data_IF_903275900009
#
_entry.id   IF_903275900009
#
_cell.length_a   1.000
_cell.length_b   1.000
_cell.length_c   1.000
_cell.angle_alpha   90.00
_cell.angle_beta   90.00
_cell.angle_gamma   90.00
#
_symmetry.space_group_name_H-M   'P 1'
#
loop_
_entity.id
_entity.type
_entity.pdbx_description
1 polymer ?
#
# COMPACT_ATOMS: atom_id res chain seq x y z
N UNK A 1 -17.62 5.61 -6.25
CA UNK A 1 -17.70 5.29 -4.93
C UNK A 1 -16.45 6.06 -4.57
N UNK A 2 -15.29 5.64 -4.57
CA UNK A 2 -13.95 6.73 -3.64
C UNK A 2 -13.97 8.28 -3.86
N UNK A 3 -14.59 8.78 -5.07
CA UNK A 3 -14.12 10.16 -4.82
C UNK A 3 -15.58 11.13 -4.26
N UNK A 4 -16.24 10.50 -3.99
CA UNK A 4 -17.70 10.61 -2.95
C UNK A 4 -17.50 10.75 -1.67
N UNK A 5 -16.56 9.42 -1.47
CA UNK A 5 -16.11 9.10 0.06
C UNK A 5 -15.20 9.89 0.08
N UNK A 6 -14.06 10.04 -0.58
CA UNK A 6 -12.82 11.09 -0.16
C UNK A 6 -13.87 12.21 0.24
N UNK A 7 -14.67 13.03 -0.10
CA UNK A 7 -14.99 14.60 -0.70
C UNK A 7 -15.88 14.21 1.26
N UNK A 8 -16.82 13.45 1.13
CA UNK A 8 -18.08 13.56 2.45
C UNK A 8 -16.77 13.29 3.97
N UNK A 9 -15.77 12.30 3.29
CA UNK A 9 -15.15 12.08 4.75
C UNK A 9 -13.56 13.13 4.91
N UNK A 10 -13.32 14.29 3.85
CA UNK A 10 -12.66 15.39 4.10
C UNK A 10 -11.19 14.28 4.01
N UNK A 11 -10.76 13.40 3.50
CA UNK A 11 -9.65 12.75 3.21
C UNK A 11 -8.87 12.37 1.38
N UNK A 12 -8.22 12.19 1.21
CA UNK A 12 -7.56 11.73 -0.04
C UNK A 12 -8.28 10.79 -0.98
N UNK A 13 -8.25 10.88 -1.59
CA UNK A 13 -8.95 9.53 -2.69
C UNK A 13 -8.28 8.26 -2.57
N UNK A 14 -6.76 8.32 -2.36
CA UNK A 14 -6.54 7.06 -1.97
C UNK A 14 -6.44 6.14 -0.57
N UNK A 15 -6.98 7.16 0.29
CA UNK A 15 -7.43 7.06 1.78
C UNK A 15 -8.41 6.18 1.61
N UNK A 16 -9.79 6.90 1.20
CA UNK A 16 -10.42 6.27 0.97
C UNK A 16 -10.66 5.23 0.03
N UNK A 17 -10.27 4.91 -0.65
CA UNK A 17 -9.61 3.43 -1.66
C UNK A 17 -8.59 2.78 -1.17
N UNK A 18 -8.45 3.21 0.36
CA UNK A 18 -7.79 1.65 1.22
C UNK A 18 -9.09 1.35 1.94
N UNK A 19 -9.79 2.04 2.42
CA UNK A 19 -10.96 2.05 3.38
C UNK A 19 -12.30 0.91 2.72
N UNK A 20 -12.30 1.31 1.42
CA UNK A 20 -13.16 0.77 0.48
C UNK A 20 -12.82 -0.88 0.50
N UNK A 21 -11.43 -0.87 0.28
CA UNK A 21 -10.81 -2.20 -0.21
C UNK A 21 -10.62 -2.99 1.20
N UNK A 22 -10.49 -2.85 2.48
CA UNK A 22 -10.57 -3.23 3.61
C UNK A 22 -11.84 -4.00 3.64
N UNK A 23 -12.85 -2.93 3.01
CA UNK A 23 -14.69 -3.76 3.52
C UNK A 23 -14.59 -4.61 2.48
N UNK A 24 -14.52 -5.32 1.57
CA UNK A 24 -14.72 -6.17 0.93
C UNK A 24 -14.49 -7.61 1.58
N UNK A 25 -15.45 -8.31 1.01
CA UNK A 25 -15.25 -9.74 1.43
C UNK A 25 -13.87 -10.41 1.12
N UNK A 26 -13.28 -10.39 0.32
CA UNK A 26 -12.29 -11.01 -0.36
C UNK A 26 -11.01 -10.78 1.05
N UNK A 27 -10.95 -12.79 1.11
CA UNK A 27 -10.13 -12.74 1.99
C UNK A 27 -8.89 -13.15 1.31
N UNK A 28 -7.56 -12.44 1.94
CA UNK A 28 -6.21 -12.47 1.10
C UNK A 28 -5.83 -11.60 0.81
N UNK A 29 -5.57 -10.19 0.50
CA UNK A 29 -5.46 -9.21 0.02
C UNK A 29 -3.85 -8.74 0.11
N UNK A 30 -3.78 -8.38 -1.29
CA UNK A 30 -2.22 -8.20 -1.43
C UNK A 30 -2.25 -6.53 -1.97
N UNK A 31 -2.00 -5.57 -1.03
CA UNK A 31 -1.82 -4.23 -0.91
C UNK A 31 -0.83 -3.52 -1.50
N UNK A 32 -1.08 -2.84 -2.48
CA UNK A 32 0.51 -2.47 -3.17
C UNK A 32 -0.14 -0.83 -3.74
N UNK A 33 1.66 -0.48 -3.37
CA UNK A 33 1.53 1.28 -3.33
C UNK A 33 2.38 1.86 -3.62
N UNK A 34 2.50 2.17 -4.93
CA UNK A 34 3.62 2.97 -6.04
C UNK A 34 3.81 4.36 -5.85
N UNK A 35 2.44 5.01 -5.46
CA UNK A 35 2.81 6.53 -5.15
C UNK A 35 2.38 7.22 -4.05
N UNK A 36 1.12 7.02 -3.60
CA UNK A 36 0.43 8.01 -2.78
C UNK A 36 1.12 7.24 -0.97
N UNK A 37 2.25 7.94 -0.37
CA UNK A 37 2.57 7.77 0.88
C UNK A 37 1.16 7.98 1.92
N UNK A 38 0.00 8.67 1.77
CA UNK A 38 -1.16 8.62 2.51
C UNK A 38 -1.99 7.19 2.45
N UNK A 39 -2.09 6.35 0.87
CA UNK A 39 -2.59 5.45 1.34
C UNK A 39 -1.99 4.48 1.87
N UNK A 40 -0.43 4.38 2.15
CA UNK A 40 -0.05 3.42 2.95
C UNK A 40 -0.08 3.53 4.42
N UNK A 41 0.03 4.78 4.92
CA UNK A 41 -0.11 5.45 6.09
C UNK A 41 -1.47 5.21 6.51
N UNK A 42 -2.91 4.93 5.43
CA UNK A 42 -4.17 4.81 6.16
C UNK A 42 -4.15 3.07 5.87
N UNK A 43 -3.85 2.35 6.06
CA UNK A 43 -3.56 1.18 5.94
C UNK A 43 -2.84 0.59 7.33
N UNK A 44 -1.70 1.49 7.42
CA UNK A 44 -1.56 1.22 8.52
C UNK A 44 -2.23 1.46 9.98
N UNK A 45 -2.92 2.47 9.83
CA UNK A 45 -3.99 2.99 10.82
C UNK A 45 -5.43 1.52 11.27
N UNK A 46 -5.53 0.74 10.29
CA UNK A 46 -6.38 -0.46 10.31
C UNK A 46 -5.57 -2.04 11.44
N UNK A 47 -6.20 -2.36 11.98
CA UNK A 47 -5.75 -3.80 12.73
C UNK A 47 -6.60 -4.70 11.74
N UNK A 48 -5.73 -5.22 10.69
CA UNK A 48 -6.53 -6.33 9.82
C UNK A 48 -5.33 -7.00 9.60
N UNK A 49 -6.10 -8.28 8.88
CA UNK A 49 -4.92 -9.04 8.39
C UNK A 49 -5.10 -9.34 6.74
N UNK A 50 -3.45 -9.03 5.97
CA UNK A 50 -3.70 -9.00 4.84
C UNK A 50 -2.63 -10.06 4.65
N UNK A 51 -2.74 -10.67 3.11
CA UNK A 51 -1.22 -11.66 2.59
C UNK A 51 -0.07 -10.84 2.59
N UNK A 52 -0.26 -9.39 2.28
CA UNK A 52 0.91 -8.78 2.23
C UNK A 52 1.22 -7.36 1.71
N UNK A 53 1.81 -6.76 2.21
CA UNK A 53 2.18 -5.21 1.45
C UNK A 53 3.81 -4.64 1.13
N UNK A 54 3.20 -4.37 -0.42
CA UNK A 54 4.37 -4.07 -1.29
C UNK A 54 4.38 -2.28 -0.89
N UNK A 55 5.36 -1.56 -0.23
CA UNK A 55 5.32 -0.26 0.40
C UNK A 55 6.11 0.43 -0.39
N UNK A 56 6.02 1.01 -1.56
CA UNK A 56 7.22 1.77 -3.14
C UNK A 56 6.18 3.18 -3.35
N UNK A 57 5.73 3.90 -2.48
CA UNK A 57 5.52 5.28 -2.60
C UNK A 57 6.96 5.92 -3.02
N UNK A 58 6.59 6.83 -4.10
CA UNK A 58 7.94 7.81 -4.15
C UNK A 58 6.95 9.16 -3.75
N UNK A 59 7.86 10.38 -3.32
CA UNK A 59 7.74 11.77 -2.95
C UNK A 59 9.12 11.84 -1.96
N UNK A 60 8.58 13.70 -2.07
CA UNK A 60 9.35 14.20 -1.56
C UNK A 60 8.30 14.53 0.43
N UNK A 61 7.31 14.13 0.34
CA UNK A 61 6.51 14.60 1.30
C UNK A 61 5.83 13.22 2.43
N UNK A 62 6.19 12.50 3.39
CA UNK A 62 5.22 11.49 3.70
C UNK A 62 5.97 10.04 3.35
N UNK A 63 7.03 10.14 1.90
CA UNK A 63 7.47 8.90 1.62
C UNK A 63 7.89 8.05 2.10
N UNK A 64 8.86 8.66 2.94
CA UNK A 64 10.16 7.81 3.62
C UNK A 64 9.54 7.22 4.87
N UNK A 65 8.79 8.36 5.25
CA UNK A 65 8.18 8.25 6.84
C UNK A 65 7.46 6.97 6.87
N UNK A 66 6.24 6.65 6.34
CA UNK A 66 5.47 5.56 5.42
C UNK A 66 5.95 4.84 5.34
N UNK A 67 7.16 4.20 4.90
CA UNK A 67 8.33 3.03 4.54
C UNK A 67 8.57 2.95 5.47
N UNK A 68 9.31 3.13 6.57
CA UNK A 68 9.75 2.90 7.59
C UNK A 68 8.64 2.94 8.57
N UNK A 69 7.57 3.70 8.79
CA UNK A 69 6.19 2.94 9.69
C UNK A 69 5.83 1.47 8.84
N UNK A 70 6.40 1.29 7.77
CA UNK A 70 5.71 0.00 7.41
C UNK A 70 6.45 -0.81 7.57
N UNK A 71 7.54 -0.78 7.59
CA UNK A 71 8.72 -1.56 8.62
C UNK A 71 9.01 -2.01 9.55
N UNK A 72 8.47 -0.88 10.82
CA UNK A 72 7.88 -1.63 11.80
C UNK A 72 6.54 -2.34 12.03
N UNK A 73 5.82 -1.90 11.62
CA UNK A 73 4.52 -2.93 11.27
C UNK A 73 4.32 -4.08 11.88
N UNK A 74 3.07 -4.79 11.69
CA UNK A 74 3.02 -6.54 11.60
C UNK A 74 2.65 -7.28 10.19
N UNK A 75 2.58 -6.16 9.06
CA UNK A 75 2.67 -6.85 8.26
C UNK A 75 3.61 -7.23 6.95
N UNK A 76 3.68 -8.62 6.72
CA UNK A 76 4.47 -8.81 5.88
C UNK A 76 4.49 -8.22 4.77
N UNK A 77 5.86 -7.53 4.41
CA UNK A 77 5.90 -6.40 3.89
C UNK A 77 7.67 -6.12 2.92
N UNK A 78 7.39 -5.79 1.63
CA UNK A 78 8.56 -5.17 0.62
C UNK A 78 8.30 -3.74 0.89
N UNK A 79 9.33 -2.87 1.48
CA UNK A 79 9.41 -2.11 1.36
C UNK A 79 10.90 -0.95 0.77
N UNK A 80 10.81 0.03 -0.37
CA UNK A 80 12.35 0.40 -0.73
C UNK A 80 12.33 2.02 0.11
N UNK A 81 12.98 2.12 1.11
CA UNK A 81 13.05 2.85 2.02
C UNK A 81 13.69 3.91 1.14
N UNK A 82 13.28 5.99 2.63
CA UNK A 82 13.86 6.69 1.71
C UNK A 82 12.41 7.27 0.99
N UNK A 83 13.30 7.89 -0.07
CA UNK A 83 12.30 9.13 -0.93
C UNK A 83 11.64 8.06 -2.32
N UNK A 84 12.52 7.35 -2.74
CA UNK A 84 12.71 6.36 -4.11
C UNK A 84 11.67 5.21 -4.12
N UNK A 85 10.86 5.57 -5.17
CA UNK A 85 9.56 4.35 -5.67
C UNK A 85 9.20 4.68 -6.91
N UNK A 86 7.85 4.03 -7.04
CA UNK A 86 7.10 4.74 -7.53
C UNK A 86 6.63 3.38 -8.30
N UNK A 87 5.02 3.27 -9.30
CA UNK A 87 4.73 2.35 -9.86
C UNK A 87 5.20 1.32 -10.41
N UNK A 88 6.47 1.92 -11.21
CA UNK A 88 6.59 0.50 -11.78
C UNK A 88 7.87 -0.23 -11.24
N UNK A 89 8.29 0.41 -9.50
CA UNK A 89 8.95 -0.42 -8.76
C UNK A 89 7.92 -1.44 -8.19
N UNK A 90 6.65 -1.12 -8.18
CA UNK A 90 5.86 -2.19 -7.06
C UNK A 90 5.10 -2.86 -8.42
N UNK A 91 5.04 -3.04 -9.49
CA UNK A 91 4.88 -3.43 -10.77
C UNK A 91 6.32 -4.59 -10.72
N UNK A 92 6.89 -4.19 -11.11
CA UNK A 92 8.34 -5.00 -10.98
C UNK A 92 8.54 -6.06 -9.88
N UNK A 93 8.07 -5.62 -8.63
CA UNK A 93 8.18 -6.29 -7.14
C UNK A 93 7.11 -7.42 -7.54
N UNK A 94 5.92 -7.08 -7.67
CA UNK A 94 4.58 -7.94 -7.96
C UNK A 94 5.12 -9.07 -9.20
N UNK A 95 5.52 -8.66 -9.65
CA UNK A 95 6.12 -9.42 -11.56
C UNK A 95 7.57 -10.39 -10.81
N UNK A 96 8.07 -9.89 -10.10
CA UNK A 96 9.42 -11.12 -9.70
C UNK A 96 8.53 -12.11 -8.73
N UNK A 97 7.83 -11.62 -7.95
CA UNK A 97 7.10 -12.67 -6.99
C UNK A 97 5.99 -13.44 -7.99
N UNK A 98 5.33 -12.99 -8.80
CA UNK A 98 4.71 -13.95 -10.00
C UNK A 98 5.80 -15.16 -10.67
N UNK A 99 7.10 -14.62 -10.80
CA UNK A 99 7.70 -15.19 -11.44
C UNK A 99 8.39 -16.46 -10.81
N UNK A 100 8.21 -16.13 -9.30
CA UNK A 100 8.67 -16.93 -8.39
C UNK A 100 8.15 -18.13 -8.15
N UNK A 101 6.32 -17.88 -7.86
CA UNK A 101 5.66 -18.81 -7.56
C UNK A 101 5.56 -19.53 -9.13
N UNK A 102 5.92 -19.70 -10.49
CA UNK A 102 5.97 -20.71 -11.47
C UNK A 102 6.89 -21.10 -11.39
N UNK A 103 8.43 -20.90 -10.81
CA UNK A 103 8.85 -21.95 -10.77
C UNK A 103 9.24 -22.93 -9.07
N UNK A 104 8.38 -22.35 -8.46
CA UNK A 104 8.14 -23.11 -6.87
C UNK A 104 7.05 -24.57 -7.21
#
# INVERSE_FOLDING_TARGET
RVVRAAKTQGITRSMAAVDIAIAEEEKNKLFVFGNAPTALFRLLEHDVTVSGVVGVPVGFVGAAESKEALTHSHFPAVAALGRKGGSNVAAAIVNALLYHLREA
#
